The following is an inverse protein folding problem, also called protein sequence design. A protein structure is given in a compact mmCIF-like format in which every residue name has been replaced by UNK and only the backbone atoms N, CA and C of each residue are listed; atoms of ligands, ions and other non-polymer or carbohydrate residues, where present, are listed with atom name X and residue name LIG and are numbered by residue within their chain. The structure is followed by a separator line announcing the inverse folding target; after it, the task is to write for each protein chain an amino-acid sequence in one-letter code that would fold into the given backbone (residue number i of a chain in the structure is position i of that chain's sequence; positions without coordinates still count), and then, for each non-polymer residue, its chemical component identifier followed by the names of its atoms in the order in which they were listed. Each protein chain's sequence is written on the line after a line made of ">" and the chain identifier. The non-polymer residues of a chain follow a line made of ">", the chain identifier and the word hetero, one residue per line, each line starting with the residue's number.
data_IF_657365391733
#
_entry.id   IF_657365391733
#
_cell.length_a   1.000
_cell.length_b   1.000
_cell.length_c   1.000
_cell.angle_alpha   90.00
_cell.angle_beta   90.00
_cell.angle_gamma   90.00
#
_symmetry.space_group_name_H-M   'P 1'
#
loop_
_entity.id
_entity.type
_entity.pdbx_description
1 polymer ?
#
# COMPACT_ATOMS: atom_id res chain seq x y z
N UNK A 1 -27.34 20.56 -15.27
CA UNK A 1 -26.50 18.94 -14.62
C UNK A 1 -24.93 19.28 -14.55
N UNK A 2 -24.02 19.21 -15.38
CA UNK A 2 -22.85 20.09 -15.63
C UNK A 2 -22.33 20.64 -14.12
N UNK A 3 -23.10 22.43 -14.13
CA UNK A 3 -22.60 22.87 -13.62
C UNK A 3 -22.59 22.23 -11.70
N UNK A 4 -23.90 21.46 -11.45
CA UNK A 4 -24.04 21.15 -10.16
C UNK A 4 -22.43 19.84 -10.05
N UNK A 5 -22.15 19.15 -10.35
CA UNK A 5 -21.96 17.99 -10.84
C UNK A 5 -20.41 18.71 -10.41
N UNK A 6 -19.62 19.77 -11.18
CA UNK A 6 -18.47 20.46 -10.85
C UNK A 6 -18.72 21.14 -9.75
N UNK A 7 -19.69 21.91 -8.65
CA UNK A 7 -19.58 21.87 -7.67
C UNK A 7 -19.74 20.93 -6.48
N UNK A 8 -20.26 20.21 -7.06
CA UNK A 8 -19.81 19.03 -5.94
C UNK A 8 -18.35 18.49 -5.72
N UNK A 9 -17.66 18.51 -6.77
CA UNK A 9 -16.43 18.20 -6.77
C UNK A 9 -15.26 19.41 -6.07
N UNK A 10 -16.28 20.43 -6.06
CA UNK A 10 -14.84 21.71 -5.46
C UNK A 10 -15.31 21.57 -4.05
N UNK A 11 -16.31 20.88 -3.46
CA UNK A 11 -16.72 20.73 -2.44
C UNK A 11 -15.89 19.57 -1.33
N UNK A 12 -15.97 18.24 -2.31
CA UNK A 12 -15.21 17.36 -2.03
C UNK A 12 -13.65 17.75 -1.06
N UNK A 13 -12.69 18.46 -1.13
CA UNK A 13 -11.41 18.96 -0.64
C UNK A 13 -11.80 19.63 0.69
N UNK A 14 -13.08 20.06 0.81
CA UNK A 14 -13.27 21.19 2.05
C UNK A 14 -13.79 19.93 3.10
N UNK A 15 -14.21 18.79 2.92
CA UNK A 15 -14.51 17.95 4.23
C UNK A 15 -13.43 17.41 4.50
N UNK A 16 -12.27 17.34 3.41
CA UNK A 16 -11.37 16.33 4.23
C UNK A 16 -10.29 17.12 5.22
N UNK A 17 -10.67 16.61 6.55
CA UNK A 17 -9.75 16.77 7.97
C UNK A 17 -8.45 16.16 7.21
N UNK A 18 -7.01 16.99 7.12
CA UNK A 18 -6.33 16.33 6.64
C UNK A 18 -5.36 16.35 7.50
N UNK A 19 -4.70 14.77 8.19
CA UNK A 19 -3.79 14.57 9.17
C UNK A 19 -3.60 14.42 10.33
N UNK A 20 -4.14 13.28 11.12
CA UNK A 20 -3.91 12.54 12.41
C UNK A 20 -3.15 11.74 12.76
N UNK A 21 -1.99 11.88 11.77
CA UNK A 21 -0.73 11.32 12.06
C UNK A 21 0.62 11.54 11.57
N UNK A 22 1.13 12.07 12.78
CA UNK A 22 2.90 12.79 12.55
C UNK A 22 3.75 12.20 11.58
N UNK A 23 3.08 10.41 11.43
CA UNK A 23 4.39 9.66 10.33
C UNK A 23 3.28 8.88 9.48
N UNK A 24 3.64 8.86 8.37
CA UNK A 24 2.50 8.49 7.24
C UNK A 24 3.13 6.94 7.07
N UNK A 25 3.21 5.75 7.43
CA UNK A 25 3.73 4.52 7.21
C UNK A 25 3.02 3.76 5.93
N UNK A 26 3.73 3.83 4.76
CA UNK A 26 3.49 3.22 3.77
C UNK A 26 4.53 2.22 2.92
N UNK A 27 3.47 0.89 2.62
CA UNK A 27 3.72 -0.31 2.69
C UNK A 27 4.58 -0.53 1.16
N UNK A 28 3.71 0.41 -0.10
CA UNK A 28 4.26 0.56 -1.11
C UNK A 28 5.72 1.38 -1.23
N UNK A 29 6.35 1.28 -2.27
CA UNK A 29 6.47 0.35 -3.70
C UNK A 29 6.83 -0.81 -2.80
N UNK A 30 7.09 -1.02 -1.86
CA UNK A 30 7.74 -2.53 -1.15
C UNK A 30 6.46 -3.66 -1.08
N UNK A 31 6.67 -5.12 -1.23
CA UNK A 31 5.81 -6.59 -0.92
C UNK A 31 6.07 -6.21 0.75
N UNK A 32 6.51 -5.60 1.05
CA UNK A 32 6.49 -6.03 2.79
C UNK A 32 5.59 -5.29 3.65
N UNK A 33 5.21 -5.93 4.55
CA UNK A 33 4.04 -5.06 5.80
C UNK A 33 4.99 -4.56 6.77
N UNK A 34 4.73 -3.64 7.02
CA UNK A 34 5.35 -2.85 8.88
C UNK A 34 4.69 -3.18 9.73
N UNK A 35 5.23 -3.45 10.65
CA UNK A 35 4.35 -3.88 12.04
C UNK A 35 3.42 -2.71 12.59
N UNK A 36 3.21 -1.90 12.03
CA UNK A 36 2.79 -0.84 12.68
C UNK A 36 1.25 -1.08 11.82
N UNK A 37 0.70 -0.77 12.66
CA UNK A 37 -1.54 -0.07 12.36
C UNK A 37 -1.06 0.93 11.78
N UNK A 38 -1.81 1.45 10.78
CA UNK A 38 -2.76 2.94 10.67
C UNK A 38 -3.47 3.31 11.94
N UNK A 39 -3.33 4.53 12.56
CA UNK A 39 -3.68 5.07 14.08
C UNK A 39 -5.86 4.75 13.32
N UNK A 40 -6.32 4.23 14.85
CA UNK A 40 -7.65 3.97 14.96
C UNK A 40 -8.44 5.51 14.08
N UNK A 41 -9.54 5.01 13.20
CA UNK A 41 -10.65 5.81 12.43
C UNK A 41 -9.59 6.42 11.07
N UNK A 42 -8.16 5.85 10.94
CA UNK A 42 -7.73 6.73 9.72
C UNK A 42 -7.42 5.64 8.79
N UNK A 43 -8.30 6.30 7.53
CA UNK A 43 -8.45 5.94 6.19
C UNK A 43 -7.23 6.41 5.36
N UNK A 44 -6.18 5.42 4.67
CA UNK A 44 -4.72 5.26 4.38
C UNK A 44 -4.99 4.75 2.64
N UNK A 45 -5.12 5.57 2.03
CA UNK A 45 -4.46 5.23 0.47
C UNK A 45 -3.58 5.20 -0.16
N UNK A 46 -2.71 3.91 -0.58
CA UNK A 46 -1.73 4.02 -1.05
C UNK A 46 -1.83 3.77 -2.66
N UNK A 47 -1.04 3.56 -3.82
CA UNK A 47 -1.05 3.53 -4.88
C UNK A 47 0.63 3.78 -5.61
N UNK A 48 0.72 2.83 -6.48
CA UNK A 48 1.90 2.76 -7.16
C UNK A 48 2.01 2.16 -8.81
N UNK A 49 2.47 2.65 -9.35
CA UNK A 49 2.56 2.44 -11.17
C UNK A 49 3.73 1.54 -10.94
N UNK A 50 3.95 0.64 -11.78
CA UNK A 50 5.04 -0.44 -12.31
C UNK A 50 4.98 -0.85 -13.50
N UNK A 51 6.14 -0.74 -14.44
CA UNK A 51 5.96 -1.26 -15.90
C UNK A 51 7.25 -2.18 -15.60
N UNK A 52 7.12 -3.10 -16.28
CA UNK A 52 7.84 -3.83 -16.98
C UNK A 52 7.75 -4.83 -18.46
N UNK A 53 8.79 -5.21 -18.88
CA UNK A 53 9.39 -5.18 -20.38
C UNK A 53 10.21 -6.58 -20.42
N UNK A 54 10.07 -8.00 -21.10
CA UNK A 54 10.08 -9.11 -21.18
C UNK A 54 10.84 -9.58 -22.46
N UNK A 55 11.52 -9.65 -22.80
CA UNK A 55 11.95 -10.35 -24.04
C UNK A 55 12.37 -11.59 -24.21
N UNK A 56 12.27 -12.76 -25.05
CA UNK A 56 12.25 -14.08 -25.07
C UNK A 56 13.07 -14.25 -26.46
N UNK A 57 14.14 -13.98 -26.37
CA UNK A 57 15.35 -13.99 -27.67
C UNK A 57 14.90 -15.84 -28.22
N UNK A 58 15.00 -16.31 -27.92
CA UNK A 58 14.90 -18.03 -28.35
C UNK A 58 13.22 -18.36 -28.83
N UNK A 59 12.62 -17.47 -28.30
CA UNK A 59 10.86 -17.72 -28.70
C UNK A 59 10.07 -16.90 -29.63
N UNK A 60 11.04 -15.39 -30.10
CA UNK A 60 10.90 -14.28 -30.47
C UNK A 60 9.67 -13.88 -29.51
N UNK A 61 8.90 -14.20 -28.42
CA UNK A 61 8.31 -13.29 -27.50
C UNK A 61 8.68 -12.27 -27.07
N UNK A 62 8.00 -10.77 -26.95
CA UNK A 62 7.92 -9.94 -26.42
C UNK A 62 6.44 -9.82 -25.28
N UNK A 63 6.93 -8.91 -24.27
CA UNK A 63 5.68 -8.47 -23.28
C UNK A 63 5.70 -7.78 -22.48
N UNK A 64 4.77 -6.81 -22.46
CA UNK A 64 5.23 -5.76 -21.79
C UNK A 64 3.68 -5.87 -20.67
N UNK A 65 4.14 -5.40 -19.25
CA UNK A 65 3.44 -5.55 -18.76
C UNK A 65 3.35 -3.76 -18.14
N UNK A 66 2.28 -3.49 -17.53
CA UNK A 66 2.16 -1.88 -16.87
C UNK A 66 0.63 -2.50 -16.03
N UNK A 67 1.12 -1.91 -15.06
CA UNK A 67 -0.01 -1.95 -13.76
C UNK A 67 0.45 -1.32 -13.01
N UNK A 68 -0.77 -1.01 -12.21
CA UNK A 68 -1.16 -0.05 -10.58
C UNK A 68 -1.56 -1.01 -9.30
N UNK A 69 -0.47 -1.07 -8.54
CA UNK A 69 -0.70 -1.89 -7.07
C UNK A 69 -1.51 -0.59 -6.39
N UNK A 70 -2.45 -1.39 -5.96
CA UNK A 70 -3.43 -0.25 -4.74
C UNK A 70 -3.51 -0.84 -3.18
N UNK A 71 -3.61 0.01 -2.59
CA UNK A 71 -3.55 -0.24 -0.94
C UNK A 71 -4.56 0.41 -0.34
N UNK A 72 -5.76 -0.31 0.74
CA UNK A 72 -6.97 0.51 1.25
C UNK A 72 -6.13 0.31 2.83
N UNK A 73 -6.16 1.06 3.29
CA UNK A 73 -6.40 0.55 5.12
C UNK A 73 -6.59 1.46 5.97
N UNK A 74 -7.34 0.93 6.54
CA UNK A 74 -8.37 1.67 7.83
C UNK A 74 -8.25 1.17 9.35
N UNK A 75 -7.51 1.68 9.75
CA UNK A 75 -7.63 1.55 11.35
C UNK A 75 -9.18 1.46 12.28
N UNK A 76 -8.87 0.45 12.65
CA UNK A 76 -10.25 -0.13 13.22
C UNK A 76 -10.13 0.12 14.81
N UNK A 77 -11.15 0.60 15.08
CA UNK A 77 -11.24 0.87 16.92
C UNK A 77 -10.32 1.01 17.62
N UNK A 78 -9.50 0.11 17.50
CA UNK A 78 -8.16 0.37 18.37
C UNK A 78 -6.59 1.03 17.41
N UNK A 79 -5.87 1.80 17.90
CA UNK A 79 -4.43 1.94 17.60
C UNK A 79 -3.81 0.86 16.80
N UNK A 80 -4.38 -0.75 17.27
CA UNK A 80 -3.17 -2.13 16.87
C UNK A 80 -4.06 -2.62 15.94
N UNK A 81 -5.63 -2.22 15.26
CA UNK A 81 -6.33 -3.26 14.35
C UNK A 81 -6.55 -2.65 13.48
N UNK A 82 -6.15 -2.85 12.24
CA UNK A 82 -6.06 -2.57 10.74
C UNK A 82 -6.75 -3.59 10.13
N UNK A 83 -7.54 -3.19 9.30
CA UNK A 83 -7.85 -3.77 7.93
C UNK A 83 -7.59 -3.24 6.97
N UNK A 84 -7.62 -3.97 5.75
CA UNK A 84 -6.51 -4.17 4.65
C UNK A 84 -6.76 -4.60 3.44
N UNK A 85 -7.02 -3.68 2.38
CA UNK A 85 -7.44 -4.08 0.90
C UNK A 85 -6.41 -4.22 -0.04
N UNK A 86 -5.70 -4.91 -0.52
CA UNK A 86 -4.40 -4.59 -1.53
C UNK A 86 -4.97 -5.40 -2.78
N UNK A 87 -4.28 -4.96 -3.62
CA UNK A 87 -4.43 -5.49 -4.63
C UNK A 87 -3.50 -4.50 -6.37
N UNK A 88 -3.41 -5.77 -7.08
CA UNK A 88 -2.89 -5.34 -8.61
C UNK A 88 -3.58 -5.45 -9.41
N UNK A 89 -4.07 -4.41 -10.46
CA UNK A 89 -4.95 -3.90 -11.85
C UNK A 89 -3.61 -4.27 -12.74
N UNK A 90 -3.30 -4.95 -14.05
CA UNK A 90 -2.57 -4.85 -15.00
C UNK A 90 -2.98 -4.89 -16.22
N UNK A 91 -2.25 -4.61 -17.14
CA UNK A 91 -2.55 -4.26 -18.12
C UNK A 91 -1.23 -4.89 -19.39
N UNK A 92 -1.74 -6.21 -19.51
CA UNK A 92 -0.11 -7.29 -20.59
C UNK A 92 -0.42 -6.92 -21.53
N UNK A 93 0.92 -6.79 -22.70
CA UNK A 93 0.35 -6.89 -23.97
C UNK A 93 1.71 -7.77 -24.46
N UNK A 94 1.27 -8.93 -25.18
CA UNK A 94 2.55 -9.70 -25.81
C UNK A 94 2.22 -9.84 -27.13
N UNK A 95 3.44 -9.89 -27.99
CA UNK A 95 3.50 -9.60 -28.98
C UNK A 95 4.47 -10.92 -29.47
N UNK A 96 3.55 -11.90 -30.07
CA UNK A 96 4.59 -13.08 -30.66
C UNK A 96 4.51 -13.30 -32.07
N UNK A 97 5.46 -14.19 -32.81
CA UNK A 97 5.64 -14.20 -33.97
C UNK A 97 4.74 -13.51 -35.34
N UNK A 98 2.70 -14.31 -34.96
CA UNK A 98 2.18 -14.25 -36.22
C UNK A 98 1.00 -13.59 -35.43
N UNK A 99 1.34 -13.10 -33.89
CA UNK A 99 0.04 -13.28 -33.32
C UNK A 99 0.22 -12.10 -32.08
N UNK A 100 -0.29 -11.06 -31.45
CA UNK A 100 -0.98 -9.89 -30.57
C UNK A 100 -1.95 -10.10 -29.73
N UNK A 101 -1.96 -10.46 -28.49
CA UNK A 101 -2.52 -10.36 -27.13
C UNK A 101 -2.85 -9.75 -26.20
N UNK A 102 -3.75 -9.13 -26.04
CA UNK A 102 -3.77 -8.07 -24.64
C UNK A 102 -5.04 -8.69 -23.40
N UNK A 103 -4.69 -7.82 -22.27
CA UNK A 103 -4.91 -8.44 -21.62
C UNK A 103 -5.63 -7.78 -20.57
N UNK A 104 -6.36 -7.46 -19.79
CA UNK A 104 -6.62 -5.95 -18.89
C UNK A 104 -7.55 -6.60 -17.46
N UNK A 105 -6.98 -6.79 -16.41
CA UNK A 105 -7.71 -7.30 -14.78
C UNK A 105 -7.13 -7.07 -14.13
N UNK A 106 -7.47 -7.88 -12.97
CA UNK A 106 -7.41 -8.22 -11.55
C UNK A 106 -5.95 -9.08 -11.80
N UNK A 107 -4.84 -8.71 -11.33
CA UNK A 107 -4.15 -10.43 -11.24
C UNK A 107 -4.20 -10.51 -9.76
N UNK A 108 -3.97 -10.13 -8.80
CA UNK A 108 -4.26 -9.99 -7.36
C UNK A 108 -5.26 -9.51 -6.47
N UNK A 109 -5.86 -9.65 -5.64
CA UNK A 109 -6.70 -9.01 -4.39
C UNK A 109 -6.69 -9.66 -3.35
N UNK A 110 -5.87 -8.93 -2.17
CA UNK A 110 -5.98 -9.83 -0.58
C UNK A 110 -6.75 -8.49 0.13
N UNK A 111 -7.68 -9.34 0.97
CA UNK A 111 -8.68 -8.43 2.15
C UNK A 111 -8.23 -8.92 3.28
N UNK A 112 -7.10 -8.56 4.04
CA UNK A 112 -6.58 -9.08 5.59
C UNK A 112 -7.12 -7.96 6.77
N UNK A 113 -6.58 -8.46 7.56
CA UNK A 113 -6.57 -7.40 9.03
C UNK A 113 -5.07 -8.03 9.69
N UNK A 114 -4.41 -6.69 10.21
CA UNK A 114 -3.29 -6.93 11.20
C UNK A 114 -3.68 -6.43 12.18
N UNK A 115 -2.82 -7.48 13.41
CA UNK A 115 -2.97 -7.02 14.70
C UNK A 115 -1.91 -6.62 15.22
N UNK A 116 -1.25 -5.78 16.11
CA UNK A 116 -0.25 -5.34 16.42
C UNK A 116 0.27 -5.81 18.08
N UNK A 117 0.67 -6.92 18.12
CA UNK A 117 0.81 -7.30 19.45
C UNK A 117 1.86 -6.66 20.29
N UNK A 118 2.66 -6.30 20.02
CA UNK A 118 3.68 -5.36 20.52
C UNK A 118 4.34 -4.59 20.16
N UNK A 119 4.45 -3.18 20.52
CA UNK A 119 5.10 -1.89 19.90
C UNK A 119 6.34 -1.52 21.14
N UNK A 120 7.48 -1.76 21.30
CA UNK A 120 8.32 -0.96 22.20
C UNK A 120 7.98 0.52 22.35
N UNK A 121 7.99 0.80 23.85
CA UNK A 121 7.08 2.25 24.12
C UNK A 121 8.13 3.35 23.58
N UNK A 122 9.41 3.30 23.48
CA UNK A 122 10.62 4.04 22.99
C UNK A 122 10.27 4.74 21.87
N UNK A 123 9.25 4.26 20.65
CA UNK A 123 9.14 4.55 19.70
C UNK A 123 8.29 5.85 19.55
N UNK A 124 7.53 6.04 21.05
CA UNK A 124 6.34 7.20 20.90
C UNK A 124 7.37 8.34 21.60
N UNK A 125 8.36 7.97 21.53
CA UNK A 125 9.58 9.22 22.46
C UNK A 125 9.82 10.09 21.46
N UNK A 126 9.47 11.56 21.89
CA UNK A 126 9.21 12.67 20.97
C UNK A 126 10.93 12.60 20.75
N UNK A 127 11.24 12.96 19.36
CA UNK A 127 12.76 13.88 19.26
C UNK A 127 13.05 14.59 20.05
N UNK A 128 14.88 14.67 20.71
CA UNK A 128 15.23 15.88 21.02
C UNK A 128 15.86 16.86 20.12
N UNK A 129 15.15 17.90 20.36
CA UNK A 129 15.26 18.94 19.38
C UNK A 129 16.40 19.78 19.42
N UNK A 130 17.47 19.56 20.20
CA UNK A 130 18.23 20.62 20.92
C UNK A 130 19.98 19.97 20.84
N UNK A 131 19.40 18.25 20.51
CA UNK A 131 20.40 17.90 19.87
C UNK A 131 20.45 16.70 19.26
N UNK A 132 20.96 16.55 17.65
CA UNK A 132 20.95 15.38 16.79
C UNK A 132 21.89 14.61 17.34
N UNK A 133 22.76 14.21 18.13
CA UNK A 133 23.11 13.31 18.21
C UNK A 133 22.39 12.92 19.22
N UNK A 134 22.12 13.39 20.27
CA UNK A 134 20.74 12.67 21.62
C UNK A 134 20.20 11.58 21.14
N UNK A 135 19.84 11.78 19.27
CA UNK A 135 18.68 11.08 18.68
C UNK A 135 19.29 9.65 17.66
N UNK A 136 20.51 10.48 17.18
CA UNK A 136 21.23 9.46 16.40
C UNK A 136 21.99 8.21 17.42
N UNK A 137 22.46 8.24 18.66
CA UNK A 137 23.25 7.56 19.70
C UNK A 137 22.51 6.02 19.53
N UNK A 138 23.39 5.06 19.03
CA UNK A 138 23.09 3.77 19.12
C UNK A 138 22.88 3.24 20.55
N UNK A 139 21.33 2.86 20.83
CA UNK A 139 20.59 2.56 22.10
C UNK A 139 20.75 0.66 22.30
N UNK A 140 20.98 -0.26 22.69
CA UNK A 140 20.74 -1.35 22.54
C UNK A 140 18.95 -1.33 22.23
N UNK A 141 18.11 -0.71 23.30
CA UNK A 141 17.03 -0.53 23.04
C UNK A 141 16.13 -0.27 21.79
N UNK A 142 17.22 0.44 20.94
CA UNK A 142 16.53 0.33 19.60
C UNK A 142 16.63 -1.05 18.62
N UNK A 143 17.13 -2.49 19.43
CA UNK A 143 17.06 -3.48 18.75
C UNK A 143 15.79 -4.09 18.96
N UNK A 144 14.75 -3.68 20.06
CA UNK A 144 13.99 -4.48 20.43
C UNK A 144 12.61 -4.22 18.63
N UNK A 145 12.09 -5.50 18.61
CA UNK A 145 10.99 -5.02 17.60
C UNK A 145 9.57 -4.71 17.75
N UNK A 146 9.47 -4.51 16.89
CA UNK A 146 8.19 -4.17 16.93
C UNK A 146 7.33 -5.76 16.13
N UNK A 147 6.03 -6.16 16.51
CA UNK A 147 5.83 -7.69 16.29
C UNK A 147 3.84 -7.26 15.94
N UNK A 148 4.03 -7.67 15.03
CA UNK A 148 1.79 -7.84 14.62
C UNK A 148 1.61 -9.15 13.82
N UNK A 149 0.21 -9.41 13.97
CA UNK A 149 0.09 -10.83 13.29
C UNK A 149 -0.65 -10.08 12.21
N UNK A 150 -0.45 -10.83 11.10
CA UNK A 150 -1.27 -10.79 9.88
C UNK A 150 -2.12 -11.98 9.33
N UNK A 151 -3.33 -11.68 8.96
CA UNK A 151 -4.04 -12.62 8.22
C UNK A 151 -5.02 -12.48 7.05
N UNK A 152 -5.00 -13.02 6.23
CA UNK A 152 -5.80 -12.44 4.99
C UNK A 152 -6.58 -13.57 4.00
N UNK A 153 -6.97 -13.16 2.87
CA UNK A 153 -7.42 -13.87 2.11
C UNK A 153 -7.29 -13.41 0.65
N UNK A 154 -6.77 -14.37 -0.51
CA UNK A 154 -6.87 -13.63 -2.14
C UNK A 154 -8.27 -13.98 -2.79
N UNK A 155 -8.40 -13.24 -3.14
CA UNK A 155 -9.39 -13.70 -4.21
C UNK A 155 -9.10 -12.84 -5.84
N UNK A 156 -9.57 -13.63 -6.85
CA UNK A 156 -9.47 -13.24 -7.79
C UNK A 156 -11.05 -12.66 -8.15
N UNK A 157 -11.42 -11.73 -8.69
CA UNK A 157 -12.76 -11.51 -8.92
C UNK A 157 -12.79 -11.59 -10.54
N UNK A 158 -11.96 -12.24 -11.15
CA UNK A 158 -12.05 -12.54 -12.59
C UNK A 158 -11.38 -13.63 -13.14
N UNK A 159 -11.91 -15.33 -13.67
CA UNK A 159 -10.99 -16.10 -13.55
C UNK A 159 -9.89 -16.40 -14.96
N UNK A 160 -9.69 -15.04 -14.97
CA UNK A 160 -9.04 -15.15 -16.67
C UNK A 160 -7.74 -15.31 -16.28
N UNK A 161 -7.08 -15.02 -14.94
CA UNK A 161 -5.52 -15.50 -15.24
C UNK A 161 -5.40 -16.60 -14.08
#
# INVERSE_FOLDING_TARGET
>A
MKKLSLLLITLLPMAASAQYTEIINSNLPGNSQSAYAVGARVLQFEGGLWYERSNHKKTGTSMNFTGVNYAVRYGFFKEQLEVMLNGTLAYDYTLEHNSSSSHFGFVNNTIGAKYQLFKPAFLDEKPNIYSWEANNSFRWRNLTPSIALYAGMNFLPNKRY
#
